data_IF_757789982573
#
_entry.id   IF_757789982573
#
_cell.length_a   1.000
_cell.length_b   1.000
_cell.length_c   1.000
_cell.angle_alpha   90.00
_cell.angle_beta   90.00
_cell.angle_gamma   90.00
#
_symmetry.space_group_name_H-M   'P 1'
#
loop_
_entity.id
_entity.type
_entity.pdbx_description
1 polymer ?
#
# COMPACT_ATOMS: atom_id res chain seq x y z
N UNK A 1 16.31 -26.27 10.52
CA UNK A 1 16.05 -25.65 9.83
C UNK A 1 16.60 -24.20 10.06
N UNK A 2 17.51 -24.26 8.94
CA UNK A 2 18.91 -23.21 9.09
C UNK A 2 18.18 -22.12 8.70
N UNK A 3 17.29 -20.67 9.08
CA UNK A 3 17.01 -19.39 8.73
C UNK A 3 18.33 -19.21 8.39
N UNK A 4 18.44 -18.98 6.62
CA UNK A 4 19.50 -18.08 6.13
C UNK A 4 18.99 -16.51 6.61
N UNK A 5 19.86 -15.66 7.52
CA UNK A 5 19.93 -14.47 7.81
C UNK A 5 20.32 -13.75 6.64
N UNK A 6 18.80 -13.34 5.79
CA UNK A 6 19.38 -12.17 4.73
C UNK A 6 19.45 -11.45 5.87
N UNK A 7 20.44 -11.03 4.87
CA UNK A 7 21.67 -9.40 4.79
C UNK A 7 20.01 -8.38 4.51
N UNK A 8 19.86 -7.90 5.42
CA UNK A 8 18.47 -7.36 4.75
C UNK A 8 19.30 -5.54 4.71
N UNK A 9 18.87 -5.44 3.40
CA UNK A 9 19.93 -4.13 2.83
C UNK A 9 18.29 -2.77 2.31
N UNK A 10 18.20 -2.26 3.12
CA UNK A 10 17.04 -1.46 2.65
C UNK A 10 17.29 -0.34 2.82
N UNK A 11 16.41 0.71 1.28
CA UNK A 11 16.95 1.93 0.96
C UNK A 11 15.75 2.76 1.43
N UNK A 12 15.46 3.10 2.56
CA UNK A 12 14.55 3.73 3.57
C UNK A 12 13.72 4.96 2.71
N UNK A 13 14.39 5.61 2.27
CA UNK A 13 13.89 7.07 1.75
C UNK A 13 13.30 6.81 0.35
N UNK A 14 13.82 5.57 -0.62
CA UNK A 14 12.93 5.38 -1.68
C UNK A 14 11.72 4.23 -1.07
N UNK A 15 11.63 3.45 0.03
CA UNK A 15 10.56 2.66 0.20
C UNK A 15 9.77 3.38 0.86
N UNK A 16 9.88 4.87 1.86
CA UNK A 16 8.92 5.69 2.28
C UNK A 16 8.62 6.59 1.11
N UNK A 17 9.29 6.83 0.05
CA UNK A 17 8.72 7.68 -1.33
C UNK A 17 7.93 6.35 -1.83
N UNK A 18 7.70 5.01 -2.42
CA UNK A 18 7.03 4.60 -3.12
C UNK A 18 5.76 4.18 -2.29
N UNK A 19 5.65 3.65 -0.78
CA UNK A 19 4.87 3.83 0.17
C UNK A 19 3.92 5.39 -0.19
N UNK A 20 4.66 6.33 -0.20
CA UNK A 20 3.97 7.30 -0.15
C UNK A 20 2.91 7.69 -1.36
N UNK A 21 3.33 7.41 -2.81
CA UNK A 21 3.18 7.07 -4.14
C UNK A 21 1.98 6.17 -4.22
N UNK A 22 2.27 5.39 -3.81
CA UNK A 22 1.18 3.65 -3.65
C UNK A 22 0.15 4.36 -3.14
N UNK A 23 -0.07 4.94 -1.87
CA UNK A 23 -0.88 5.15 -1.00
C UNK A 23 -1.92 6.65 -1.44
N UNK A 24 -1.33 7.53 -2.32
CA UNK A 24 -2.11 8.39 -2.71
C UNK A 24 -2.29 7.94 -4.21
N UNK A 25 -1.75 7.09 -4.86
CA UNK A 25 -2.65 6.25 -6.59
C UNK A 25 -3.78 4.87 -5.50
N UNK A 26 -3.83 4.47 -4.67
CA UNK A 26 -4.71 3.42 -3.94
C UNK A 26 -6.11 5.11 -3.52
N UNK A 27 -5.60 6.10 -2.80
CA UNK A 27 -6.48 6.91 -2.57
C UNK A 27 -7.56 7.47 -4.01
N UNK A 28 -6.95 7.27 -4.87
CA UNK A 28 -7.22 7.65 -6.40
C UNK A 28 -8.72 6.67 -6.68
N UNK A 29 -8.19 5.73 -6.56
CA UNK A 29 -9.32 4.64 -6.80
C UNK A 29 -10.84 5.15 -6.49
N UNK A 30 -11.40 5.11 -7.45
CA UNK A 30 -12.63 5.93 -7.40
C UNK A 30 -13.70 4.91 -6.69
N UNK A 31 -14.47 5.68 -6.49
CA UNK A 31 -15.57 5.15 -5.43
C UNK A 31 -16.42 3.77 -6.04
N UNK A 32 -17.05 2.94 -5.59
CA UNK A 32 -18.52 2.38 -6.28
C UNK A 32 -19.19 2.95 -7.65
N UNK A 33 -19.69 2.79 -8.15
CA UNK A 33 -20.44 3.13 -9.35
C UNK A 33 -21.89 3.35 -8.85
N UNK A 34 -22.97 4.12 -8.88
CA UNK A 34 -24.06 3.80 -8.53
C UNK A 34 -24.71 3.06 -8.84
N UNK A 35 -25.70 1.89 -9.13
CA UNK A 35 -26.61 1.21 -10.00
C UNK A 35 -27.21 1.76 -10.46
N UNK A 36 -27.29 1.84 -12.09
CA UNK A 36 -28.92 2.45 -12.59
C UNK A 36 -29.77 1.25 -13.43
N UNK A 37 -30.91 1.60 -12.89
CA UNK A 37 -32.09 0.42 -13.36
C UNK A 37 -33.24 1.12 -14.13
N UNK A 38 -32.73 0.92 -16.02
CA UNK A 38 -34.41 1.55 -16.29
C UNK A 38 -35.64 1.46 -15.34
N UNK A 39 -36.39 2.19 -15.96
CA UNK A 39 -37.46 2.12 -15.36
C UNK A 39 -38.63 1.59 -16.36
N UNK A 40 -38.13 1.35 -17.48
CA UNK A 40 -39.00 0.67 -18.43
C UNK A 40 -39.41 -0.91 -18.07
N UNK A 41 -40.71 -1.65 -18.35
CA UNK A 41 -40.49 -3.32 -18.08
C UNK A 41 -40.96 -3.91 -19.10
N UNK A 42 -40.38 -2.71 -20.70
CA UNK A 42 -40.79 -3.67 -21.98
C UNK A 42 -39.19 -4.43 -21.44
N UNK A 43 -39.57 -5.70 -22.92
CA UNK A 43 -38.02 -6.48 -22.97
C UNK A 43 -36.48 -6.32 -23.14
N UNK A 44 -36.79 -4.93 -23.62
CA UNK A 44 -35.55 -4.52 -24.35
C UNK A 44 -35.36 -3.77 -22.86
N UNK A 45 -35.70 -3.06 -22.19
CA UNK A 45 -35.39 -2.61 -21.19
C UNK A 45 -34.71 -3.64 -19.50
N UNK A 46 -35.28 -4.95 -19.81
CA UNK A 46 -35.10 -5.63 -18.93
C UNK A 46 -34.09 -6.14 -19.14
N UNK A 47 -33.32 -6.73 -20.62
CA UNK A 47 -32.28 -7.05 -21.54
C UNK A 47 -31.40 -5.68 -20.74
N UNK A 48 -31.30 -4.58 -20.92
CA UNK A 48 -30.87 -3.57 -20.34
C UNK A 48 -30.34 -3.96 -18.71
N UNK A 49 -31.21 -3.83 -18.03
CA UNK A 49 -31.45 -3.70 -16.45
C UNK A 49 -30.32 -5.41 -16.41
N UNK A 50 -30.61 -6.21 -16.84
CA UNK A 50 -29.81 -7.82 -16.39
C UNK A 50 -28.34 -7.01 -17.06
N UNK A 51 -27.98 -6.23 -18.18
CA UNK A 51 -26.52 -6.33 -18.31
C UNK A 51 -25.88 -5.20 -17.58
N UNK A 52 -26.57 -4.45 -17.33
CA UNK A 52 -26.07 -3.50 -16.15
C UNK A 52 -25.40 -4.02 -15.18
N UNK A 53 -26.84 -4.95 -14.30
CA UNK A 53 -26.64 -5.44 -12.98
C UNK A 53 -25.34 -6.58 -13.66
N UNK A 54 -25.36 -7.40 -14.44
CA UNK A 54 -23.60 -8.06 -14.76
C UNK A 54 -22.54 -7.47 -14.63
N UNK A 55 -22.26 -6.19 -15.35
CA UNK A 55 -21.09 -5.15 -15.46
C UNK A 55 -21.07 -4.57 -13.94
N UNK A 56 -21.73 -4.12 -13.83
CA UNK A 56 -21.97 -3.27 -12.78
C UNK A 56 -22.20 -3.54 -11.30
N UNK A 57 -22.12 -4.57 -10.61
CA UNK A 57 -22.55 -5.53 -9.85
C UNK A 57 -21.10 -5.64 -9.24
N UNK A 58 -20.19 -6.46 -9.70
CA UNK A 58 -19.01 -6.88 -9.74
C UNK A 58 -17.73 -5.33 -9.44
N UNK A 59 -17.90 -4.56 -9.89
CA UNK A 59 -17.35 -3.15 -9.63
C UNK A 59 -17.68 -2.55 -8.54
N UNK A 60 -19.14 -2.84 -7.99
CA UNK A 60 -19.60 -2.14 -6.91
C UNK A 60 -19.07 -3.12 -5.90
N UNK A 61 -18.93 -4.53 -5.96
CA UNK A 61 -18.42 -5.20 -4.64
C UNK A 61 -17.20 -5.17 -4.95
N UNK A 62 -15.95 -5.24 -5.69
CA UNK A 62 -14.61 -5.34 -6.12
C UNK A 62 -13.72 -4.23 -5.55
N UNK A 63 -14.26 -2.96 -6.06
CA UNK A 63 -13.49 -1.51 -6.13
C UNK A 63 -12.92 -1.12 -4.38
N UNK A 64 -14.57 -1.58 -3.33
CA UNK A 64 -13.81 -1.28 -1.80
C UNK A 64 -13.24 -1.87 -1.40
N UNK A 65 -13.08 -2.95 -1.95
CA UNK A 65 -11.81 -4.37 -1.23
C UNK A 65 -10.27 -3.98 -1.81
N UNK A 66 -10.45 -3.50 -3.37
CA UNK A 66 -9.47 -3.03 -3.62
C UNK A 66 -8.37 -1.78 -3.65
N UNK A 67 -9.65 -1.07 -3.17
CA UNK A 67 -9.15 0.49 -2.37
C UNK A 67 -8.47 -0.02 -1.09
N UNK A 68 -9.04 -0.42 -0.03
CA UNK A 68 -9.23 -0.83 0.81
C UNK A 68 -7.56 -1.96 1.01
N UNK A 69 -7.33 -2.86 0.38
CA UNK A 69 -6.49 -3.46 0.20
C UNK A 69 -4.79 -2.66 -0.19
N UNK A 70 -5.23 -1.84 -1.58
CA UNK A 70 -4.10 -0.75 -1.74
C UNK A 70 -3.42 0.26 -0.63
N UNK A 71 -4.81 0.52 -0.17
CA UNK A 71 -4.42 1.52 0.88
C UNK A 71 -3.54 0.80 2.38
N UNK A 72 -4.07 -0.26 2.49
CA UNK A 72 -3.32 -1.37 3.94
C UNK A 72 -1.73 -1.43 3.51
N UNK A 73 -1.45 -1.56 2.07
CA UNK A 73 -0.50 -2.34 1.30
C UNK A 73 0.54 -1.13 1.58
N UNK A 74 0.20 -0.03 0.87
CA UNK A 74 1.06 1.20 1.24
C UNK A 74 1.17 1.88 2.60
N UNK A 75 0.42 1.90 3.61
CA UNK A 75 0.53 2.07 4.79
C UNK A 75 1.47 1.25 5.84
N UNK A 76 1.23 -0.18 5.36
CA UNK A 76 2.55 -1.05 6.09
C UNK A 76 3.79 -0.90 5.00
N UNK A 77 3.73 -0.70 4.24
CA UNK A 77 5.09 -0.49 3.57
C UNK A 77 5.77 1.40 3.93
N UNK A 78 5.23 1.82 4.53
CA UNK A 78 5.58 3.25 4.98
C UNK A 78 5.56 2.88 6.19
N UNK A 79 5.08 2.13 7.25
CA UNK A 79 5.49 1.50 8.52
C UNK A 79 6.70 1.01 8.93
N UNK A 80 7.15 0.20 7.74
CA UNK A 80 7.89 -0.64 7.82
C UNK A 80 9.31 0.28 7.17
N UNK A 81 9.34 1.17 6.36
CA UNK A 81 10.42 2.39 6.19
C UNK A 81 10.57 3.25 7.17
N UNK A 82 10.00 3.22 8.15
CA UNK A 82 9.92 4.35 9.57
C UNK A 82 10.40 3.46 9.97
N UNK A 83 10.47 1.86 10.38
CA UNK A 83 10.51 1.11 11.54
C UNK A 83 12.30 0.67 11.13
N UNK A 84 12.63 0.92 9.79
CA UNK A 84 13.93 0.60 9.22
C UNK A 84 15.24 2.08 9.42
N UNK A 85 14.16 3.10 10.07
CA UNK A 85 15.00 4.74 10.22
C UNK A 85 15.21 4.23 11.26
N UNK A 86 14.54 4.16 12.26
CA UNK A 86 14.32 4.01 13.70
C UNK A 86 15.14 2.86 14.37
N UNK A 87 15.49 1.68 13.29
CA UNK A 87 16.53 1.09 14.01
C UNK A 87 18.11 1.40 13.08
N UNK A 88 18.22 1.85 11.94
CA UNK A 88 19.54 2.98 11.67
C UNK A 88 20.24 3.22 12.40
N UNK A 89 18.88 4.88 13.10
CA UNK A 89 19.81 5.63 13.97
C UNK A 89 20.39 5.68 15.14
N UNK A 90 20.07 4.12 15.48
CA UNK A 90 19.92 4.06 17.14
C UNK A 90 22.01 3.56 16.90
N UNK A 91 22.13 2.26 15.75
CA UNK A 91 22.65 2.05 15.08
C UNK A 91 23.79 2.78 14.64
N UNK A 92 23.71 3.98 14.46
CA UNK A 92 24.39 4.98 13.45
C UNK A 92 25.44 5.46 14.81
N UNK A 93 24.61 5.85 16.04
CA UNK A 93 24.84 6.61 16.80
C UNK A 93 25.98 5.45 17.80
N UNK A 94 25.62 4.25 17.93
CA UNK A 94 26.48 3.17 18.90
C UNK A 94 28.18 3.17 17.66
N UNK A 95 27.53 3.22 16.42
CA UNK A 95 28.93 3.62 15.68
C UNK A 95 29.93 4.57 15.82
N UNK A 96 29.52 5.94 16.26
CA UNK A 96 29.75 7.22 16.23
C UNK A 96 29.98 7.26 17.73
N UNK A 97 29.57 6.45 18.73
CA UNK A 97 30.30 6.13 20.14
C UNK A 97 31.69 5.63 20.29
N UNK A 98 31.44 4.50 19.85
CA UNK A 98 32.25 3.68 19.40
C UNK A 98 33.63 4.20 18.51
N UNK A 99 33.33 4.78 18.02
CA UNK A 99 34.34 5.27 17.04
C UNK A 99 35.17 6.94 17.70
N UNK A 100 33.73 7.83 18.34
CA UNK A 100 34.51 8.40 19.75
C UNK A 100 35.06 8.49 20.65
N UNK A 101 35.13 6.73 21.26
CA UNK A 101 35.76 5.95 22.31
C UNK A 101 37.25 5.27 22.07
N UNK A 102 37.34 5.39 20.62
CA UNK A 102 38.72 5.01 20.38
C UNK A 102 39.97 6.11 20.40
N UNK A 103 40.53 6.07 21.35
CA UNK A 103 41.85 6.99 21.52
C UNK A 103 42.44 6.96 20.03
N UNK A 104 42.94 7.98 19.61
CA UNK A 104 44.17 8.21 18.54
C UNK A 104 44.88 7.56 19.09
N UNK A 105 45.23 6.28 18.37
CA UNK A 105 46.76 5.42 19.18
C UNK A 105 47.58 6.19 18.23
N UNK A 106 48.26 6.44 18.36
CA UNK A 106 50.13 7.30 17.74
C UNK A 106 50.07 8.26 16.38
#
# INVERSE_FOLDING_TARGET
>A
MLVAVLDLRVKTGALSGVGQELLSAASAIPDAPQPVSPTGGDPLSTAIAAHVTNTVAPLVADRPAAKDEASSYAQALGAAARAYVGTDEPLGEEIDRQISGVPASG
#
